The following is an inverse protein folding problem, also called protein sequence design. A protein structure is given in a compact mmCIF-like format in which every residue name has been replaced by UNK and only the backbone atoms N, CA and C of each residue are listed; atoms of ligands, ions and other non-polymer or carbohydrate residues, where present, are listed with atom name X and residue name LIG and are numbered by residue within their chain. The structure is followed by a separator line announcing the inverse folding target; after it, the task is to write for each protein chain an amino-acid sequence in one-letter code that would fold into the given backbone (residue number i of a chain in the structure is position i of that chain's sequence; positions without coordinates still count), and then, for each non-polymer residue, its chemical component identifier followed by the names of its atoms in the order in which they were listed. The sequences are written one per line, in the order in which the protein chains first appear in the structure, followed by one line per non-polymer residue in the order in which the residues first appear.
data_IF_210262386953
#
_entry.id   IF_210262386953
#
_cell.length_a   1.000
_cell.length_b   1.000
_cell.length_c   1.000
_cell.angle_alpha   90.00
_cell.angle_beta   90.00
_cell.angle_gamma   90.00
#
_symmetry.space_group_name_H-M   'P 1'
#
loop_
_entity.id
_entity.type
_entity.pdbx_description
1 polymer ?
#
# COMPACT_ATOMS: atom_id res chain seq x y z
N UNK A 1 -8.47 -15.08 -18.52
CA UNK A 1 -7.97 -16.52 -18.33
C UNK A 1 -8.80 -17.36 -18.02
N UNK A 2 -9.34 -16.72 -17.01
CA UNK A 2 -10.32 -17.71 -15.43
C UNK A 2 -11.33 -18.24 -16.11
N UNK A 3 -11.87 -17.74 -17.08
CA UNK A 3 -13.78 -18.55 -17.84
C UNK A 3 -12.95 -19.28 -18.49
N UNK A 4 -11.99 -19.17 -19.67
CA UNK A 4 -11.48 -20.42 -20.39
C UNK A 4 -10.68 -21.30 -19.55
N UNK A 5 -10.30 -20.98 -18.23
CA UNK A 5 -9.24 -22.27 -17.87
C UNK A 5 -10.57 -23.17 -17.42
N UNK A 6 -11.85 -22.82 -16.86
CA UNK A 6 -13.17 -22.83 -16.03
C UNK A 6 -13.75 -23.99 -17.34
N UNK A 7 -13.71 -23.86 -18.77
CA UNK A 7 -14.30 -24.64 -19.32
C UNK A 7 -13.44 -26.11 -20.01
N UNK A 8 -12.15 -26.01 -19.63
CA UNK A 8 -11.59 -27.05 -19.60
C UNK A 8 -11.01 -27.91 -18.68
N UNK A 9 -10.78 -27.50 -17.50
CA UNK A 9 -10.44 -27.89 -16.17
C UNK A 9 -11.57 -29.06 -15.31
N UNK A 10 -11.58 -30.70 -15.92
CA UNK A 10 -12.59 -31.45 -15.19
C UNK A 10 -13.26 -31.42 -13.79
N UNK A 11 -14.44 -31.28 -13.40
CA UNK A 11 -14.81 -30.97 -12.43
C UNK A 11 -14.45 -31.55 -11.08
N UNK A 12 -13.88 -32.79 -10.93
CA UNK A 12 -13.23 -33.46 -10.05
C UNK A 12 -11.86 -33.05 -9.71
N UNK A 13 -11.13 -32.14 -10.98
CA UNK A 13 -9.69 -31.53 -10.31
C UNK A 13 -9.96 -30.22 -9.98
N UNK A 14 -11.29 -29.79 -10.37
CA UNK A 14 -11.46 -27.97 -10.96
C UNK A 14 -10.83 -27.27 -9.68
N UNK A 15 -10.79 -27.61 -8.01
CA UNK A 15 -10.54 -26.66 -7.07
C UNK A 15 -8.95 -26.56 -6.98
N UNK A 16 -8.14 -27.57 -7.66
CA UNK A 16 -6.36 -27.60 -7.58
C UNK A 16 -6.01 -27.39 -9.01
N UNK A 17 -6.73 -27.60 -9.85
CA UNK A 17 -5.98 -26.85 -11.50
C UNK A 17 -6.31 -26.15 -12.31
N UNK A 18 -7.72 -25.76 -11.75
CA UNK A 18 -8.25 -24.29 -12.18
C UNK A 18 -6.86 -22.84 -11.41
N UNK A 19 -7.05 -22.95 -10.14
CA UNK A 19 -6.49 -21.69 -9.82
C UNK A 19 -4.35 -22.13 -10.46
N UNK A 20 -3.89 -23.17 -10.30
CA UNK A 20 -2.23 -23.54 -11.04
C UNK A 20 -2.76 -23.23 -12.66
N UNK A 21 -3.23 -23.69 -13.59
CA UNK A 21 -3.51 -22.70 -14.83
C UNK A 21 -3.68 -21.83 -14.57
N UNK A 22 -4.44 -20.94 -13.84
CA UNK A 22 -4.68 -19.85 -14.47
C UNK A 22 -3.15 -18.96 -14.17
N UNK A 23 -2.72 -19.01 -13.37
CA UNK A 23 -1.44 -18.46 -12.34
C UNK A 23 -0.09 -19.10 -13.82
N UNK A 24 -0.24 -20.09 -14.23
CA UNK A 24 0.95 -20.64 -15.22
C UNK A 24 0.35 -19.67 -16.78
N UNK A 25 -0.87 -19.56 -17.03
CA UNK A 25 -0.92 -18.48 -18.26
C UNK A 25 -0.97 -17.19 -17.68
N UNK A 26 -1.50 -16.68 -16.49
CA UNK A 26 -1.10 -15.18 -16.65
C UNK A 26 0.08 -14.97 -16.08
N UNK A 27 1.16 -15.39 -15.41
CA UNK A 27 2.23 -15.10 -15.01
C UNK A 27 3.26 -14.62 -15.94
N UNK A 28 3.42 -15.39 -16.67
CA UNK A 28 3.94 -14.84 -18.59
C UNK A 28 3.21 -13.19 -19.20
N UNK A 29 1.91 -13.57 -19.12
CA UNK A 29 1.31 -12.14 -19.47
C UNK A 29 1.84 -11.04 -18.65
N UNK A 30 1.74 -11.73 -17.12
CA UNK A 30 2.03 -10.35 -16.21
C UNK A 30 3.21 -9.99 -16.29
N UNK A 31 3.78 -10.76 -16.06
CA UNK A 31 5.54 -10.07 -16.94
C UNK A 31 5.97 -9.77 -18.18
N UNK A 32 5.54 -10.13 -18.94
CA UNK A 32 6.09 -9.63 -20.18
C UNK A 32 4.94 -8.38 -20.50
N UNK A 33 3.75 -8.35 -20.28
CA UNK A 33 2.44 -6.65 -20.39
C UNK A 33 3.09 -6.02 -19.36
N UNK A 34 2.07 -6.65 -18.31
CA UNK A 34 1.86 -5.52 -17.38
C UNK A 34 3.32 -4.96 -16.19
N UNK A 35 4.28 -6.23 -16.55
CA UNK A 35 5.82 -5.85 -15.90
C UNK A 35 5.82 -4.46 -16.20
N UNK A 36 6.40 -4.50 -17.41
CA UNK A 36 7.19 -3.09 -18.23
C UNK A 36 5.88 -1.62 -18.17
N UNK A 37 4.52 -1.87 -18.75
CA UNK A 37 3.56 -0.89 -18.48
C UNK A 37 3.27 -0.88 -16.67
N UNK A 38 3.74 -1.42 -16.17
CA UNK A 38 3.50 -1.12 -14.31
C UNK A 38 5.07 -0.21 -14.05
N UNK A 39 6.38 -0.70 -14.73
CA UNK A 39 6.90 0.10 -14.44
C UNK A 39 7.23 1.38 -14.99
N UNK A 40 6.87 1.66 -16.45
CA UNK A 40 6.70 3.01 -16.55
C UNK A 40 5.60 3.97 -15.92
N UNK A 41 4.50 3.49 -15.51
CA UNK A 41 3.81 4.05 -14.73
C UNK A 41 4.40 4.73 -13.25
N UNK A 42 4.75 3.43 -12.75
CA UNK A 42 5.71 4.02 -11.60
C UNK A 42 7.31 4.68 -11.50
N UNK A 43 7.81 4.31 -12.75
CA UNK A 43 9.01 5.72 -12.75
C UNK A 43 8.06 7.34 -13.04
N UNK A 44 6.97 7.47 -14.01
CA UNK A 44 6.35 8.12 -13.95
C UNK A 44 5.69 9.07 -12.55
N UNK A 45 5.58 7.97 -12.02
CA UNK A 45 4.80 8.40 -10.63
C UNK A 45 5.84 9.21 -9.35
N UNK A 46 7.25 8.49 -9.48
CA UNK A 46 8.36 8.30 -9.36
C UNK A 46 8.63 10.07 -9.36
N UNK A 47 8.46 9.96 -10.69
CA UNK A 47 9.08 11.54 -11.26
C UNK A 47 8.22 12.93 -10.49
N UNK A 48 7.19 12.69 -10.40
CA UNK A 48 6.43 13.46 -10.23
C UNK A 48 6.19 13.75 -8.68
N UNK A 49 6.39 12.61 -7.73
CA UNK A 49 6.69 12.65 -6.34
C UNK A 49 8.55 13.15 -6.23
N UNK A 50 9.33 13.09 -6.74
CA UNK A 50 10.84 13.82 -6.75
C UNK A 50 10.42 15.60 -7.43
N UNK A 51 9.72 15.83 -8.09
CA UNK A 51 9.47 16.93 -8.63
C UNK A 51 8.77 17.75 -7.43
N UNK A 52 7.96 16.97 -7.07
CA UNK A 52 7.33 17.98 -5.75
C UNK A 52 8.26 18.12 -5.08
N UNK A 53 8.75 17.14 -4.20
CA UNK A 53 10.03 17.52 -3.53
C UNK A 53 11.15 18.58 -3.61
N UNK A 54 11.85 18.76 -5.02
CA UNK A 54 12.27 19.02 -5.59
C UNK A 54 12.04 20.64 -5.13
N UNK A 55 10.62 21.11 -5.18
CA UNK A 55 9.77 22.57 -5.69
C UNK A 55 9.10 22.78 -4.05
N UNK A 56 8.94 22.00 -3.28
CA UNK A 56 8.11 21.80 -2.45
C UNK A 56 9.02 22.28 -0.60
N UNK A 57 9.99 20.78 -0.58
CA UNK A 57 11.21 20.56 0.18
C UNK A 57 10.01 19.96 1.08
N UNK A 58 10.37 19.92 2.91
CA UNK A 58 9.54 19.25 3.44
C UNK A 58 8.48 19.12 3.69
N UNK A 59 7.71 19.89 2.98
CA UNK A 59 5.80 20.13 3.15
C UNK A 59 5.59 18.76 1.91
N UNK A 60 6.35 18.73 0.48
CA UNK A 60 5.55 17.38 0.08
C UNK A 60 6.42 16.28 0.49
N UNK A 61 7.24 16.15 1.57
CA UNK A 61 7.22 14.86 2.30
C UNK A 61 5.82 14.48 2.81
N UNK A 62 5.47 15.69 3.92
CA UNK A 62 4.37 15.12 5.09
C UNK A 62 3.35 15.20 3.78
N UNK A 63 2.92 15.29 2.41
CA UNK A 63 2.12 15.47 1.51
C UNK A 63 1.48 14.14 0.63
N UNK A 64 2.96 13.15 0.50
CA UNK A 64 3.43 11.91 0.14
C UNK A 64 3.22 11.39 0.99
N UNK A 65 3.28 11.39 2.40
CA UNK A 65 2.84 10.59 3.29
C UNK A 65 1.08 10.70 3.60
N UNK A 66 0.92 11.85 3.42
CA UNK A 66 -0.41 11.90 3.64
C UNK A 66 -1.53 11.13 2.53
N UNK A 67 -0.93 11.48 1.53
CA UNK A 67 -1.64 10.84 0.12
C UNK A 67 -1.36 9.30 -0.18
N UNK A 68 -0.67 8.57 0.51
CA UNK A 68 0.40 7.23 0.34
C UNK A 68 -0.99 6.36 0.90
N UNK A 69 -1.87 6.68 1.19
CA UNK A 69 -2.89 5.56 1.37
C UNK A 69 -3.69 5.25 0.15
N UNK A 70 -4.13 6.41 -0.71
CA UNK A 70 -4.50 6.04 -1.96
C UNK A 70 -3.36 5.10 -3.34
N UNK A 71 -2.48 5.59 -3.08
CA UNK A 71 -1.09 5.07 -4.06
C UNK A 71 -1.61 3.33 -3.55
N UNK A 72 -1.77 3.05 -2.22
CA UNK A 72 -1.60 1.68 -1.53
C UNK A 72 -3.44 1.49 -2.34
N UNK A 73 -3.88 1.84 -2.18
CA UNK A 73 -5.63 1.25 -2.76
C UNK A 73 -5.03 1.06 -4.60
N UNK A 74 -4.97 2.18 -4.72
CA UNK A 74 -4.24 1.78 -6.49
C UNK A 74 -3.58 0.47 -6.50
N UNK A 75 -2.58 -0.27 -5.89
CA UNK A 75 -2.11 -0.99 -5.98
C UNK A 75 -0.46 -0.50 -6.29
N UNK A 76 -0.17 0.97 -6.40
CA UNK A 76 1.03 1.40 -7.11
C UNK A 76 2.24 1.01 -5.84
N UNK A 77 1.94 0.93 -4.49
CA UNK A 77 2.92 1.01 -3.90
C UNK A 77 4.15 0.01 -3.81
N UNK A 78 3.57 -0.96 -4.96
CA UNK A 78 5.14 -1.70 -4.89
C UNK A 78 5.99 -1.22 -5.67
N UNK A 79 5.49 -0.20 -7.12
CA UNK A 79 5.89 0.62 -8.19
C UNK A 79 7.48 1.09 -7.53
N UNK A 80 7.77 1.30 -6.17
CA UNK A 80 8.68 2.16 -5.58
C UNK A 80 9.47 1.23 -4.90
N UNK A 81 9.17 -0.35 -5.10
CA UNK A 81 10.12 -1.34 -4.43
C UNK A 81 11.41 -1.19 -5.41
N UNK A 82 11.37 -1.19 -6.38
CA UNK A 82 13.01 -1.07 -6.88
C UNK A 82 13.65 0.56 -7.06
N UNK A 83 12.88 1.42 -7.16
CA UNK A 83 13.63 2.57 -7.05
C UNK A 83 14.17 2.66 -5.57
N UNK A 84 13.32 2.47 -4.52
CA UNK A 84 14.11 2.26 -2.95
C UNK A 84 15.32 1.06 -2.81
N UNK A 85 15.25 0.31 -3.71
CA UNK A 85 16.98 -0.41 -3.67
C UNK A 85 17.46 -0.08 -4.51
N UNK A 86 17.33 0.74 -5.30
CA UNK A 86 18.31 1.40 -6.51
C UNK A 86 18.38 2.77 -5.50
N UNK A 87 18.34 3.37 -4.96
CA UNK A 87 18.84 4.53 -4.04
C UNK A 87 19.40 3.88 -2.79
N UNK A 88 18.91 2.97 -2.34
CA UNK A 88 19.91 2.33 -1.03
C UNK A 88 21.42 1.73 -1.77
N UNK A 89 21.42 1.29 -3.14
CA UNK A 89 22.37 0.10 -3.51
C UNK A 89 23.28 1.64 -3.88
N UNK A 90 22.88 2.57 -4.70
CA UNK A 90 23.72 4.05 -5.16
C UNK A 90 24.55 4.57 -4.04
N UNK A 91 23.18 5.10 -3.10
CA UNK A 91 23.77 5.88 -2.06
C UNK A 91 24.21 5.47 -0.34
N UNK A 92 23.10 4.14 -0.48
CA UNK A 92 23.72 3.27 1.19
C UNK A 92 22.55 3.36 2.19
N UNK A 93 21.09 4.14 1.94
CA UNK A 93 20.62 4.75 2.63
C UNK A 93 19.32 5.13 1.71
N UNK A 94 17.99 5.08 2.16
CA UNK A 94 16.87 6.13 0.98
C UNK A 94 15.68 6.22 2.73
N UNK A 95 15.28 7.66 2.58
CA UNK A 95 14.96 7.86 3.63
C UNK A 95 13.62 8.91 3.84
N UNK A 96 13.54 9.09 1.96
CA UNK A 96 12.18 9.56 1.56
C UNK A 96 10.69 8.90 1.57
N UNK A 97 11.10 7.52 0.64
CA UNK A 97 9.40 6.96 0.11
C UNK A 97 9.55 5.88 1.81
N UNK A 98 10.48 5.48 1.97
CA UNK A 98 10.32 4.63 3.43
C UNK A 98 10.33 5.25 4.45
N UNK A 99 10.25 6.63 5.03
CA UNK A 99 10.13 6.96 6.11
C UNK A 99 8.27 7.06 5.75
N UNK A 100 8.04 7.88 4.74
CA UNK A 100 6.59 8.35 4.62
C UNK A 100 5.70 7.36 4.34
N UNK A 101 6.26 6.07 3.39
CA UNK A 101 5.43 4.87 3.72
C UNK A 101 5.12 3.79 5.00
N UNK A 102 5.86 4.31 6.24
CA UNK A 102 6.22 4.00 7.96
C UNK A 102 5.30 4.75 8.40
N UNK A 103 5.40 5.94 8.25
CA UNK A 103 4.97 7.26 8.84
C UNK A 103 2.69 6.63 8.35
N UNK A 104 2.99 6.63 7.24
CA UNK A 104 1.50 5.95 6.59
C UNK A 104 0.74 4.73 7.04
N UNK A 105 1.54 3.85 6.86
CA UNK A 105 1.01 2.45 7.75
C UNK A 105 0.75 2.57 8.99
N UNK A 106 1.38 3.07 10.11
CA UNK A 106 1.25 3.30 11.48
C UNK A 106 -0.38 4.33 11.69
N UNK A 107 -0.06 5.35 10.78
CA UNK A 107 -1.74 6.40 10.79
C UNK A 107 -2.63 5.55 10.57
N UNK A 108 -2.80 4.44 9.70
CA UNK A 108 -3.79 3.42 9.50
C UNK A 108 -3.99 2.66 10.02
N UNK A 109 -3.01 1.61 10.87
CA UNK A 109 -3.13 1.03 11.74
C UNK A 109 -3.73 1.66 13.30
N UNK A 110 -3.07 3.02 13.45
CA UNK A 110 -3.57 4.09 14.58
C UNK A 110 -5.38 4.38 14.30
N UNK A 111 -5.19 4.23 13.20
CA UNK A 111 -7.09 4.83 12.63
C UNK A 111 -7.59 3.75 13.13
N UNK A 112 -7.22 2.20 12.27
CA UNK A 112 -8.15 1.30 12.90
C UNK A 112 -7.98 0.66 14.23
N UNK A 113 -7.17 0.85 15.14
CA UNK A 113 -7.59 0.73 16.49
C UNK A 113 -8.37 1.54 16.94
N UNK A 114 -8.39 2.75 16.55
CA UNK A 114 -9.34 3.72 17.11
C UNK A 114 -10.83 3.17 16.77
N UNK A 115 -10.55 2.70 15.40
CA UNK A 115 -12.30 2.34 15.46
C UNK A 115 -12.68 0.81 15.71
N UNK A 116 -11.42 0.24 16.61
CA UNK A 116 -11.96 -1.02 17.09
C UNK A 116 -11.89 -0.87 18.62
N UNK A 117 -11.42 0.03 18.76
CA UNK A 117 -11.63 0.39 20.78
C UNK A 117 -13.00 1.09 20.99
N UNK A 118 -14.26 1.87 19.54
CA UNK A 118 -14.96 2.74 20.10
C UNK A 118 -16.03 1.74 19.26
N UNK A 119 -16.20 1.13 18.12
CA UNK A 119 -16.80 0.04 17.76
C UNK A 119 -17.60 -0.58 18.87
N UNK A 120 -19.24 -0.46 18.68
CA UNK A 120 -19.95 -1.53 19.49
C UNK A 120 -20.40 -2.64 18.57
N UNK A 121 -20.15 -2.92 17.52
CA UNK A 121 -20.65 -3.70 16.86
C UNK A 121 -18.81 -4.89 17.20
N UNK A 122 -19.89 -6.10 17.34
CA UNK A 122 -18.22 -7.37 18.03
C UNK A 122 -17.35 -7.60 17.02
N UNK A 123 -18.51 -8.06 15.70
CA UNK A 123 -17.31 -8.57 14.66
C UNK A 123 -16.58 -7.70 14.07
N UNK A 124 -17.65 -6.53 13.66
CA UNK A 124 -16.67 -5.04 13.37
C UNK A 124 -15.29 -4.98 13.81
N UNK A 125 -15.79 -5.24 15.51
CA UNK A 125 -14.37 -4.62 16.32
C UNK A 125 -13.41 -5.92 15.93
N UNK A 126 -13.81 -6.55 16.22
CA UNK A 126 -12.47 -7.62 15.50
C UNK A 126 -12.14 -7.53 14.23
N UNK A 127 -12.37 -7.54 13.30
CA UNK A 127 -11.97 -6.93 11.84
C UNK A 127 -11.11 -5.65 12.21
N UNK A 128 -11.22 -4.58 12.49
CA UNK A 128 -10.70 -3.67 13.25
C UNK A 128 -9.62 -3.96 13.80
N UNK A 129 -9.45 -4.71 14.86
CA UNK A 129 -8.23 -5.21 15.56
C UNK A 129 -7.45 -5.75 15.29
N UNK A 130 -7.44 -6.78 14.82
CA UNK A 130 -6.78 -7.87 13.78
C UNK A 130 -6.29 -6.71 11.99
N UNK A 131 -6.69 -5.52 12.17
CA UNK A 131 -6.35 -5.29 11.02
C UNK A 131 -5.38 -4.17 11.51
N UNK A 132 -5.81 -3.62 12.41
CA UNK A 132 -4.84 -2.30 13.17
C UNK A 132 -3.51 -3.48 14.04
N UNK A 133 -3.53 -4.47 13.98
CA UNK A 133 -2.80 -5.23 14.40
C UNK A 133 -1.74 -5.45 13.10
N UNK A 134 -1.98 -5.96 12.23
CA UNK A 134 -1.66 -6.06 10.53
C UNK A 134 -0.77 -4.86 10.36
N UNK A 135 -1.46 -3.68 10.69
CA UNK A 135 -0.79 -2.53 9.73
C UNK A 135 0.16 -2.16 10.89
N UNK A 136 0.11 -2.05 12.16
CA UNK A 136 1.19 -1.82 12.63
C UNK A 136 2.30 -2.44 13.51
N UNK A 137 1.98 -4.08 13.15
CA UNK A 137 3.06 -4.74 13.54
C UNK A 137 3.99 -5.34 12.26
N UNK A 138 2.91 -6.16 11.52
CA UNK A 138 3.42 -6.62 9.94
C UNK A 138 3.45 -5.49 8.91
N UNK A 139 3.02 -4.24 8.67
CA UNK A 139 3.21 -3.15 8.24
C UNK A 139 2.47 -3.30 7.05
N UNK A 140 1.58 -4.35 7.09
CA UNK A 140 0.31 -5.06 5.97
C UNK A 140 -1.04 -3.90 6.18
N UNK A 141 -0.96 -3.00 5.19
CA UNK A 141 -2.22 -1.76 5.64
C UNK A 141 -3.73 -2.37 4.64
N UNK A 142 -3.66 -2.92 3.61
CA UNK A 142 -4.59 -3.62 3.39
C UNK A 142 -6.17 -4.01 3.88
N UNK A 143 -5.82 -4.67 4.95
CA UNK A 143 -6.80 -4.96 5.66
C UNK A 143 -7.56 -3.87 6.62
N UNK A 144 -6.63 -3.01 6.84
CA UNK A 144 -6.81 -1.87 7.81
C UNK A 144 -7.51 -1.06 6.70
N UNK A 145 -7.14 -0.91 5.44
CA UNK A 145 -7.47 0.07 4.09
C UNK A 145 -8.66 -0.35 3.91
N UNK A 146 -9.13 -1.45 3.41
CA UNK A 146 -10.23 -1.64 2.82
C UNK A 146 -11.31 -2.51 3.89
N UNK A 147 -11.04 -2.93 4.59
CA UNK A 147 -11.90 -3.34 5.54
C UNK A 147 -12.30 -2.56 6.87
N UNK A 148 -12.02 -1.32 6.92
CA UNK A 148 -12.04 -0.33 8.03
C UNK A 148 -12.02 1.31 7.06
N UNK A 149 -10.61 1.33 6.77
CA UNK A 149 -10.55 3.07 6.76
C UNK A 149 -11.21 3.55 5.63
N UNK A 150 -11.33 2.99 4.69
CA UNK A 150 -12.16 3.35 3.21
C UNK A 150 -13.63 3.06 3.64
N UNK A 151 -14.15 2.46 4.61
CA UNK A 151 -15.29 1.67 4.43
C UNK A 151 -15.98 2.69 5.07
N UNK A 152 -15.40 3.35 6.15
CA UNK A 152 -16.43 4.39 7.32
C UNK A 152 -15.70 5.46 6.61
N UNK A 153 -14.73 5.58 5.67
CA UNK A 153 -14.34 7.26 5.22
C UNK A 153 -13.63 8.36 6.07
N UNK A 154 -14.18 8.22 7.21
CA UNK A 154 -13.42 9.59 8.26
C UNK A 154 -12.42 9.14 9.15
N UNK A 155 -12.25 7.69 9.21
CA UNK A 155 -10.72 7.05 9.81
C UNK A 155 -9.54 7.38 8.97
N UNK A 156 -10.10 7.52 7.31
CA UNK A 156 -9.53 7.55 6.30
C UNK A 156 -8.75 8.97 6.23
N UNK A 157 -9.80 9.86 6.42
CA UNK A 157 -8.69 10.96 6.28
C UNK A 157 -8.22 11.52 7.71
N UNK A 158 -8.40 10.61 8.81
CA UNK A 158 -7.62 10.57 10.18
C UNK A 158 -6.19 10.11 10.06
N UNK A 159 -6.51 9.21 8.75
CA UNK A 159 -5.00 7.68 8.70
C UNK A 159 -4.15 8.98 7.64
N UNK A 160 -4.97 9.58 6.92
CA UNK A 160 -4.14 10.80 6.13
C UNK A 160 -3.54 11.66 6.58
N UNK A 161 -4.59 12.79 7.45
CA UNK A 161 -3.89 13.59 8.23
C UNK A 161 -2.46 12.82 9.15
N UNK A 162 -2.78 12.00 9.84
CA UNK A 162 -1.76 11.35 10.86
C UNK A 162 -0.61 10.98 9.82
N UNK A 163 -0.98 10.42 8.89
CA UNK A 163 0.83 9.97 8.32
C UNK A 163 1.49 11.50 7.71
N UNK A 164 1.02 12.72 7.04
CA UNK A 164 1.23 13.67 6.87
C UNK A 164 2.05 14.53 8.08
N UNK A 165 1.56 14.30 9.22
CA UNK A 165 1.86 15.02 10.38
C UNK A 165 3.39 14.47 11.07
N UNK A 166 2.99 12.96 11.32
CA UNK A 166 3.82 12.34 11.66
C UNK A 166 5.46 11.91 10.63
N UNK A 167 4.84 12.34 9.46
CA UNK A 167 6.11 12.17 8.73
C UNK A 167 6.98 13.58 8.73
N UNK A 168 6.42 15.07 9.09
CA UNK A 168 6.70 16.09 9.45
C UNK A 168 7.58 15.90 10.47
N UNK A 169 6.86 15.48 11.67
CA UNK A 169 7.67 15.24 12.97
C UNK A 169 8.70 15.06 13.06
N UNK A 170 8.64 13.62 11.91
CA UNK A 170 9.91 12.51 12.25
C UNK A 170 11.19 13.29 11.31
N UNK A 171 10.71 14.36 10.44
CA UNK A 171 11.83 15.17 9.52
C UNK A 171 12.32 16.05 10.48
N UNK A 172 11.52 16.33 11.69
CA UNK A 172 12.01 18.18 12.35
C UNK A 172 13.27 17.04 13.64
N UNK A 173 13.08 15.77 13.42
CA UNK A 173 13.78 15.17 14.34
C UNK A 173 15.44 14.48 13.69
N UNK A 174 15.17 14.46 12.79
CA UNK A 174 16.26 13.64 11.60
C UNK A 174 16.88 14.83 11.11
N UNK A 175 16.87 16.09 10.71
CA UNK A 175 17.49 17.01 10.53
C UNK A 175 17.98 17.90 11.35
#
# INVERSE_FOLDING_TARGET
VERFVDKITPVVTKNFLKPMLVVLIEAPIALIILGPLGAICGNGLSTVVYAIHDKLGFIAIGLVAGVYPFVVMAGMHHAFTPIKLGMIATTGYENFICIGELCSNMAQGAASLAVALRSKNKDFKQIAGSSAFSALFAGITEPALYGVTLRLKRPMLGACIGGAVGRLVCLLYTS
#
